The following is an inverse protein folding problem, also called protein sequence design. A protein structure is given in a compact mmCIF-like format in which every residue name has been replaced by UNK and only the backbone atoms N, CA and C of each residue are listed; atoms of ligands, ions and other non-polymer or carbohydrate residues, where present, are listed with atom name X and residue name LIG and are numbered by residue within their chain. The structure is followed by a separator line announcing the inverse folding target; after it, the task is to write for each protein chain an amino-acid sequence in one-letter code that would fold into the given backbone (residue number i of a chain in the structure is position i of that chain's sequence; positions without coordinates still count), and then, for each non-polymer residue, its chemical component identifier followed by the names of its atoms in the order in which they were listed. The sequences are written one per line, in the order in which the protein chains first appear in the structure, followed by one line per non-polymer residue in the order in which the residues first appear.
data_IF_931827771040
#
_entry.id   IF_931827771040
#
_cell.length_a   1.000
_cell.length_b   1.000
_cell.length_c   1.000
_cell.angle_alpha   90.00
_cell.angle_beta   90.00
_cell.angle_gamma   90.00
#
_symmetry.space_group_name_H-M   'P 1'
#
loop_
_entity.id
_entity.type
_entity.pdbx_description
1 polymer ?
#
# COMPACT_ATOMS: atom_id res chain seq x y z
N UNK A 1 -21.05 -4.81 -0.84
CA UNK A 1 -19.85 -3.81 -0.93
C UNK A 1 -19.91 -2.69 0.07
N UNK A 2 -19.51 -3.03 1.16
CA UNK A 2 -19.81 -1.99 2.41
C UNK A 2 -18.86 -0.57 1.68
N UNK A 3 -19.56 0.37 2.33
CA UNK A 3 -18.87 1.95 1.63
C UNK A 3 -17.31 2.06 2.64
N UNK A 4 -17.14 1.12 3.53
CA UNK A 4 -16.19 1.70 4.02
C UNK A 4 -14.92 0.96 3.56
N UNK A 5 -15.32 -0.31 2.99
CA UNK A 5 -14.42 -1.11 2.37
C UNK A 5 -13.79 -0.34 0.71
N UNK A 6 -14.70 0.54 0.38
CA UNK A 6 -14.23 1.45 -1.16
C UNK A 6 -13.88 2.79 -0.33
N UNK A 7 -13.69 3.57 0.71
CA UNK A 7 -12.84 4.11 1.39
C UNK A 7 -11.42 3.66 1.42
N UNK A 8 -11.43 2.47 2.04
CA UNK A 8 -9.85 1.95 2.57
C UNK A 8 -9.63 1.58 1.26
N UNK A 9 -9.96 1.03 0.52
CA UNK A 9 -9.52 0.83 -1.00
C UNK A 9 -9.01 1.96 -1.93
N UNK A 10 -9.62 3.29 -1.55
CA UNK A 10 -9.14 4.29 -2.30
C UNK A 10 -7.90 4.95 -1.37
N UNK A 11 -7.79 4.93 -0.19
CA UNK A 11 -6.92 5.21 0.50
C UNK A 11 -5.61 4.37 0.25
N UNK A 12 -5.85 2.76 0.11
CA UNK A 12 -4.27 2.26 -0.22
C UNK A 12 -4.16 2.93 -1.50
N UNK A 13 -5.24 3.05 -2.55
CA UNK A 13 -4.58 3.31 -3.96
C UNK A 13 -4.06 4.51 -3.96
N UNK A 14 -4.20 5.46 -3.59
CA UNK A 14 -3.91 7.43 -3.29
C UNK A 14 -2.48 6.78 -2.17
N UNK A 15 -1.95 5.95 -1.32
CA UNK A 15 -0.76 5.86 -0.87
C UNK A 15 -0.05 5.11 -1.79
N UNK A 16 -0.56 4.00 -2.30
CA UNK A 16 0.69 3.59 -3.49
C UNK A 16 0.61 4.37 -5.05
N UNK A 17 -0.45 5.17 -5.36
CA UNK A 17 0.16 6.30 -6.17
C UNK A 17 1.11 7.55 -5.88
N UNK A 18 1.04 8.07 -4.83
CA UNK A 18 1.31 9.20 -4.26
C UNK A 18 2.93 8.57 -3.75
N UNK A 19 3.47 7.38 -3.22
CA UNK A 19 4.62 6.81 -2.51
C UNK A 19 5.84 7.42 -3.41
N UNK A 20 6.90 8.53 -2.67
CA UNK A 20 7.79 8.76 -3.22
C UNK A 20 8.53 7.98 -3.51
N UNK A 21 8.61 6.56 -3.24
CA UNK A 21 9.67 5.43 -4.31
C UNK A 21 9.03 5.11 -5.39
N UNK A 22 7.54 5.01 -6.01
CA UNK A 22 6.93 4.61 -6.88
C UNK A 22 7.27 5.59 -7.83
N UNK A 23 6.89 6.67 -7.43
CA UNK A 23 6.98 8.44 -8.58
C UNK A 23 8.18 8.07 -8.59
N UNK A 24 9.17 8.41 -8.11
CA UNK A 24 10.80 7.91 -8.54
C UNK A 24 11.38 6.87 -9.57
N UNK A 25 10.59 5.79 -9.38
CA UNK A 25 11.44 4.56 -9.84
C UNK A 25 9.93 4.03 -10.67
N UNK A 26 9.26 4.82 -10.67
CA UNK A 26 8.41 3.98 -12.14
C UNK A 26 7.18 5.04 -12.22
N UNK A 27 5.94 4.14 -12.80
CA UNK A 27 4.59 4.31 -13.10
C UNK A 27 4.00 3.63 -12.53
N UNK A 28 3.16 3.74 -11.90
CA UNK A 28 1.98 2.52 -11.59
C UNK A 28 0.65 2.76 -12.79
N UNK A 29 1.13 1.50 -13.17
CA UNK A 29 0.18 0.93 -14.74
C UNK A 29 -1.26 0.09 -14.26
N UNK A 30 -1.26 0.06 -12.65
CA UNK A 30 -3.12 -0.99 -12.03
C UNK A 30 -2.11 -1.19 -11.07
N UNK A 31 -3.62 -0.85 -9.63
CA UNK A 31 -3.64 -1.49 -8.80
C UNK A 31 -4.78 -2.12 -8.27
N UNK A 32 -4.72 -3.58 -7.68
CA UNK A 32 -5.71 -4.63 -7.13
C UNK A 32 -5.84 -4.71 -5.87
N UNK A 33 -6.78 -4.21 -5.14
CA UNK A 33 -6.97 -4.07 -3.90
C UNK A 33 -7.99 -5.47 -3.08
N UNK A 34 -6.92 -6.14 -2.11
CA UNK A 34 -8.14 -6.98 -1.39
C UNK A 34 -7.86 -6.82 -0.13
N UNK A 35 -9.10 -6.13 0.44
CA UNK A 35 -8.95 -5.47 1.56
C UNK A 35 -9.41 -6.81 2.78
N UNK A 36 -10.46 -8.17 2.49
CA UNK A 36 -10.42 -8.73 3.31
C UNK A 36 -9.22 -9.47 3.40
N UNK A 37 -8.14 -9.43 2.47
CA UNK A 37 -6.46 -10.47 3.11
C UNK A 37 -5.38 -9.29 3.05
N UNK A 38 -6.34 -8.23 3.29
CA UNK A 38 -4.66 -7.21 3.52
C UNK A 38 -3.93 -6.94 2.74
N UNK A 39 -4.47 -7.22 1.04
CA UNK A 39 -3.22 -7.16 0.36
C UNK A 39 -3.71 -5.94 -1.08
N UNK A 40 -2.38 -5.73 -1.57
CA UNK A 40 -2.33 -5.01 -2.26
C UNK A 40 -1.69 -5.44 -3.79
N UNK A 41 -2.33 -5.71 -5.23
CA UNK A 41 -1.30 -6.11 -5.90
C UNK A 41 -0.93 -5.02 -6.72
N UNK A 42 0.11 -4.10 -7.33
CA UNK A 42 0.65 -3.12 -7.68
C UNK A 42 1.26 -3.55 -8.98
N UNK A 43 1.17 -3.16 -10.28
CA UNK A 43 1.96 -2.78 -11.29
C UNK A 43 2.73 -1.91 -11.70
N UNK A 44 3.82 -1.87 -11.50
CA UNK A 44 5.13 -0.22 -12.12
C UNK A 44 5.64 -0.68 -12.91
N UNK A 45 5.52 0.03 -14.17
CA UNK A 45 7.02 0.11 -15.16
C UNK A 45 7.84 1.18 -14.80
N UNK A 46 9.08 0.49 -14.24
CA UNK A 46 10.20 0.86 -13.52
C UNK A 46 10.72 1.64 -15.07
N UNK A 47 11.01 2.74 -14.56
CA UNK A 47 12.26 3.53 -15.11
C UNK A 47 13.13 2.43 -15.80
N UNK A 48 13.51 2.58 -17.20
CA UNK A 48 14.41 1.42 -18.19
C UNK A 48 14.02 0.16 -18.28
N UNK A 49 12.74 0.04 -17.67
CA UNK A 49 12.12 -1.56 -18.21
C UNK A 49 11.29 -1.23 -19.28
N UNK A 50 10.89 -2.40 -20.20
CA UNK A 50 10.35 -2.46 -21.14
C UNK A 50 8.95 -3.22 -20.88
N UNK A 51 8.77 -4.08 -19.39
CA UNK A 51 7.44 -4.55 -19.16
C UNK A 51 7.00 -4.09 -17.92
N UNK A 52 5.98 -4.21 -17.34
CA UNK A 52 5.58 -3.74 -15.97
C UNK A 52 6.24 -5.05 -14.94
N UNK A 53 6.45 -4.63 -13.86
CA UNK A 53 6.76 -5.41 -12.86
C UNK A 53 5.52 -5.53 -11.47
N UNK A 54 4.92 -6.54 -11.64
CA UNK A 54 4.29 -7.36 -10.57
C UNK A 54 4.83 -7.27 -9.01
N UNK A 55 4.34 -6.13 -8.04
CA UNK A 55 4.55 -6.12 -6.77
C UNK A 55 3.13 -6.38 -5.91
N UNK A 56 3.30 -7.11 -4.43
CA UNK A 56 2.26 -7.58 -3.34
C UNK A 56 2.63 -6.91 -2.50
N UNK A 57 1.68 -5.40 -1.78
CA UNK A 57 2.00 -5.48 -0.81
C UNK A 57 1.09 -6.17 0.36
N UNK A 58 1.34 -6.15 1.43
CA UNK A 58 0.72 -6.89 2.34
C UNK A 58 0.66 -5.78 3.57
N UNK A 59 -0.62 -5.38 3.72
CA UNK A 59 -1.02 -4.25 4.65
C UNK A 59 -1.91 -4.64 5.74
N UNK A 60 -2.05 -4.19 7.19
CA UNK A 60 -3.22 -3.75 8.02
C UNK A 60 -3.76 -1.93 8.08
N UNK A 61 -4.29 -1.88 8.33
CA UNK A 61 -5.00 -0.70 9.24
C UNK A 61 -5.05 -0.90 10.36
N UNK A 62 -4.50 0.31 11.65
CA UNK A 62 -4.02 0.14 12.81
C UNK A 62 -4.69 1.58 13.72
N UNK A 63 -5.93 1.30 14.22
CA UNK A 63 -6.54 2.79 14.38
C UNK A 63 -5.53 2.92 15.76
N UNK A 64 -5.23 3.96 15.66
CA UNK A 64 -4.87 5.01 16.87
C UNK A 64 -5.49 5.81 17.20
N UNK A 65 -5.32 6.54 18.58
CA UNK A 65 -5.99 7.58 19.18
C UNK A 65 -6.10 9.12 18.49
N UNK A 66 -5.14 9.09 17.14
CA UNK A 66 -5.30 10.18 16.48
C UNK A 66 -5.22 9.89 15.09
N UNK A 67 -5.89 8.95 14.53
CA UNK A 67 -6.31 8.62 13.41
C UNK A 67 -6.04 6.97 12.80
N UNK A 68 -6.21 6.47 11.68
CA UNK A 68 -6.17 5.25 11.27
C UNK A 68 -4.51 5.66 10.50
N UNK A 69 -3.99 4.64 10.77
CA UNK A 69 -2.69 4.47 10.12
C UNK A 69 -2.78 3.19 9.19
N UNK A 70 -2.03 3.21 8.18
CA UNK A 70 -1.63 2.08 7.31
C UNK A 70 -0.20 1.15 7.76
N UNK A 71 -0.11 -0.09 7.80
CA UNK A 71 0.92 -0.71 8.08
C UNK A 71 1.09 -1.46 7.30
N UNK A 72 2.39 -1.17 6.43
CA UNK A 72 2.51 -2.49 5.04
C UNK A 72 3.47 -3.77 6.06
N UNK A 73 3.69 -4.41 6.19
CA UNK A 73 4.30 -6.10 7.08
C UNK A 73 5.24 -6.17 6.30
N UNK A 74 5.06 -6.10 4.88
CA UNK A 74 5.78 -6.86 3.64
C UNK A 74 5.37 -6.59 2.25
N UNK A 75 6.74 -6.27 1.34
CA UNK A 75 6.38 -6.12 0.05
C UNK A 75 7.09 -7.20 -0.69
N UNK A 76 6.27 -7.72 -1.50
CA UNK A 76 7.39 -8.90 -2.47
C UNK A 76 7.20 -8.51 -4.38
N UNK A 77 7.95 -9.17 -4.67
CA UNK A 77 8.42 -8.71 -6.38
C UNK A 77 8.46 -9.92 -6.79
N UNK A 78 7.85 -9.72 -8.12
CA UNK A 78 7.66 -11.24 -9.54
C UNK A 78 9.50 -10.92 -9.34
N UNK A 79 10.43 -10.29 -9.12
CA UNK A 79 11.69 -10.24 -9.63
C UNK A 79 12.45 -10.39 -8.63
N UNK A 80 13.08 -11.90 -8.91
CA UNK A 80 14.13 -12.47 -7.45
C UNK A 80 15.00 -11.08 -6.99
N UNK A 81 15.48 -10.35 -7.65
CA UNK A 81 16.93 -9.03 -7.42
C UNK A 81 16.31 -8.54 -6.39
N UNK A 82 14.68 -7.94 -6.75
CA UNK A 82 14.18 -7.09 -6.35
C UNK A 82 13.08 -7.29 -4.87
N UNK A 83 12.75 -8.78 -5.15
CA UNK A 83 12.27 -8.98 -3.98
C UNK A 83 13.32 -9.50 -2.88
N UNK A 84 14.62 -10.03 -2.78
CA UNK A 84 15.91 -9.85 -2.38
C UNK A 84 15.86 -8.70 -1.40
N UNK A 85 16.20 -7.29 -2.23
CA UNK A 85 16.58 -5.54 -1.94
C UNK A 85 15.30 -5.51 -1.12
N UNK A 86 13.94 -6.03 -1.14
CA UNK A 86 13.16 -5.31 -0.58
C UNK A 86 12.99 -6.03 0.63
N UNK A 87 13.06 -7.25 1.12
CA UNK A 87 13.18 -7.94 1.84
C UNK A 87 14.58 -7.48 3.01
N UNK A 88 15.65 -7.29 2.26
CA UNK A 88 17.16 -6.57 3.15
C UNK A 88 16.32 -5.13 3.62
N UNK A 89 15.76 -4.26 2.51
CA UNK A 89 15.23 -2.85 3.25
C UNK A 89 14.33 -3.00 4.56
N UNK A 90 13.50 -3.93 4.23
CA UNK A 90 12.21 -3.83 5.25
C UNK A 90 12.49 -4.60 5.96
N UNK A 91 13.59 -5.38 6.53
CA UNK A 91 14.02 -5.88 7.53
C UNK A 91 14.28 -5.35 8.62
N UNK A 92 13.09 -5.77 10.05
CA UNK A 92 12.94 -5.59 10.91
C UNK A 92 12.17 -4.07 11.15
N UNK A 93 11.79 -3.58 9.85
CA UNK A 93 11.02 -2.38 9.81
C UNK A 93 9.73 -2.73 9.15
N UNK A 94 8.92 -1.79 10.16
CA UNK A 94 7.43 -2.07 9.47
C UNK A 94 7.10 -0.39 8.60
N UNK A 95 6.37 -0.36 7.67
CA UNK A 95 6.53 1.02 7.28
C UNK A 95 4.59 1.39 7.46
N UNK A 96 4.86 2.45 8.46
CA UNK A 96 3.71 3.10 9.14
C UNK A 96 3.52 4.38 8.31
N UNK A 97 1.69 4.46 8.26
CA UNK A 97 1.53 6.03 7.42
C UNK A 97 0.51 6.34 8.02
N UNK A 98 0.44 7.69 8.23
CA UNK A 98 -0.61 8.26 9.06
C UNK A 98 -1.53 8.46 7.74
N UNK A 99 -2.98 8.08 7.39
CA UNK A 99 -4.34 8.51 6.52
C UNK A 99 -4.89 9.45 6.87
N UNK A 100 -4.43 11.27 6.85
CA UNK A 100 -5.13 12.28 7.09
C UNK A 100 -6.17 12.39 6.55
N UNK A 101 -7.69 12.54 6.98
CA UNK A 101 -8.79 12.08 6.69
C UNK A 101 -9.43 10.85 6.66
N UNK A 102 -9.15 10.09 6.95
CA UNK A 102 -9.90 8.40 7.63
C UNK A 102 -10.29 9.05 8.97
N UNK A 103 -9.85 9.77 9.47
CA UNK A 103 -9.71 9.89 11.38
C UNK A 103 -11.55 10.39 11.61
N UNK A 104 -12.02 11.59 10.45
CA UNK A 104 -12.89 11.75 10.86
C UNK A 104 -14.37 11.27 10.18
N UNK A 105 -14.00 10.44 9.06
CA UNK A 105 -15.18 9.33 8.49
C UNK A 105 -15.45 7.98 8.96
N UNK A 106 -14.24 7.96 9.60
CA UNK A 106 -14.38 5.91 10.55
C UNK A 106 -14.99 6.41 11.80
N UNK A 107 -14.39 7.74 12.50
CA UNK A 107 -15.40 8.39 13.99
C UNK A 107 -16.38 8.28 13.83
N UNK A 108 -17.41 8.39 12.88
CA UNK A 108 -18.72 8.65 12.67
C UNK A 108 -19.80 8.22 13.28
N UNK A 109 -19.04 6.81 13.03
CA UNK A 109 -20.33 5.24 13.08
C UNK A 109 -19.91 4.51 14.33
N UNK A 110 -18.87 4.79 14.61
CA UNK A 110 -18.56 4.09 15.89
C UNK A 110 -18.77 4.95 17.27
N UNK A 111 -19.22 6.29 17.30
CA UNK A 111 -19.94 7.29 18.24
C UNK A 111 -21.29 7.83 17.38
#
# INVERSE_FOLDING_TARGET
MSLLGNLRNKAVEAFVKNHELVKRFGDVQSVSIDSDNGTADVSVLLHGEIFPIKFRGYYYFDDTDTGTDIVVRKITSEREWIDQALSYWLEGKTLRYNLPGLAGGLAKIIF
#
